data_IF_414637982209
#
_entry.id   IF_414637982209
#
_cell.length_a   1.000
_cell.length_b   1.000
_cell.length_c   1.000
_cell.angle_alpha   90.00
_cell.angle_beta   90.00
_cell.angle_gamma   90.00
#
_symmetry.space_group_name_H-M   'P 1'
#
loop_
_entity.id
_entity.type
_entity.pdbx_description
1 polymer ?
#
# COMPACT_ATOMS: atom_id res chain seq x y z
N UNK A 1 -51.46 -62.97 -13.98
CA UNK A 1 -52.12 -62.38 -14.66
C UNK A 1 -52.28 -60.54 -14.30
N UNK A 2 -51.23 -59.98 -14.79
CA UNK A 2 -51.29 -59.48 -15.86
C UNK A 2 -52.81 -58.24 -15.83
N UNK A 3 -52.07 -56.61 -16.00
CA UNK A 3 -51.26 -55.92 -16.62
C UNK A 3 -50.17 -55.04 -16.40
N UNK A 4 -49.19 -54.38 -15.76
CA UNK A 4 -48.52 -53.64 -17.23
C UNK A 4 -49.82 -52.45 -17.42
N UNK A 5 -49.80 -51.13 -17.06
CA UNK A 5 -48.29 -50.84 -18.10
C UNK A 5 -48.13 -49.07 -17.33
N UNK A 6 -47.55 -48.50 -18.27
CA UNK A 6 -46.47 -47.26 -17.97
C UNK A 6 -46.42 -45.90 -18.55
N UNK A 7 -46.25 -45.13 -17.67
CA UNK A 7 -46.22 -43.55 -18.72
C UNK A 7 -47.36 -42.20 -18.92
N UNK A 8 -47.37 -41.38 -18.42
CA UNK A 8 -47.87 -40.30 -19.02
C UNK A 8 -46.93 -38.93 -18.60
N UNK A 9 -46.63 -37.94 -19.03
CA UNK A 9 -46.03 -36.60 -18.78
C UNK A 9 -46.92 -35.72 -18.18
N UNK A 10 -46.20 -34.47 -18.04
CA UNK A 10 -46.38 -32.71 -17.65
C UNK A 10 -47.36 -32.64 -16.85
N UNK A 11 -46.76 -31.59 -15.70
CA UNK A 11 -47.09 -30.29 -15.99
C UNK A 11 -48.33 -29.46 -15.48
N UNK A 12 -47.94 -28.83 -14.81
CA UNK A 12 -48.79 -27.21 -14.15
C UNK A 12 -50.23 -27.87 -13.18
N UNK A 13 -49.90 -27.40 -11.88
CA UNK A 13 -51.07 -27.01 -11.09
C UNK A 13 -50.65 -25.44 -9.98
N UNK A 14 -50.94 -25.19 -9.73
CA UNK A 14 -52.47 -24.23 -10.08
C UNK A 14 -52.42 -22.74 -10.04
N UNK A 15 -53.60 -21.78 -10.54
CA UNK A 15 -53.93 -20.88 -11.17
C UNK A 15 -55.52 -20.49 -10.90
N UNK A 16 -55.66 -18.89 -9.85
CA UNK A 16 -57.11 -18.32 -9.96
C UNK A 16 -58.09 -18.98 -8.91
N UNK A 17 -59.27 -18.60 -8.67
CA UNK A 17 -59.77 -16.99 -8.95
C UNK A 17 -59.46 -16.16 -8.06
N UNK A 18 -60.47 -14.67 -7.55
CA UNK A 18 -61.53 -14.28 -8.66
C UNK A 18 -60.98 -12.73 -8.09
N UNK A 19 -62.30 -11.87 -8.60
CA UNK A 19 -62.89 -10.26 -7.81
C UNK A 19 -64.82 -10.15 -7.46
N UNK A 20 -64.83 -9.38 -6.72
CA UNK A 20 -65.75 -8.04 -6.95
C UNK A 20 -66.13 -7.03 -5.60
N UNK A 21 -66.49 -6.21 -5.65
CA UNK A 21 -66.27 -4.54 -5.12
C UNK A 21 -67.70 -4.29 -4.47
N UNK A 22 -67.40 -3.57 -3.17
CA UNK A 22 -68.09 -2.40 -2.86
C UNK A 22 -67.50 -1.20 -2.39
N UNK A 23 -68.72 -0.12 -1.54
CA UNK A 23 -68.37 1.40 -1.90
C UNK A 23 -68.04 1.71 -0.48
N UNK A 24 -67.03 2.64 -0.08
CA UNK A 24 -67.25 4.16 0.81
C UNK A 24 -67.52 4.00 1.91
N UNK A 25 -67.37 4.85 2.93
CA UNK A 25 -67.13 6.29 3.83
C UNK A 25 -66.29 6.80 5.01
N UNK A 26 -66.10 7.93 4.88
CA UNK A 26 -65.28 8.68 6.09
C UNK A 26 -64.44 8.53 7.39
N UNK A 27 -63.82 9.56 7.43
CA UNK A 27 -62.86 9.67 8.81
C UNK A 27 -61.40 10.65 8.86
N UNK A 28 -61.68 11.85 9.17
CA UNK A 28 -61.04 13.05 9.27
C UNK A 28 -59.52 12.35 9.58
N UNK A 29 -58.26 13.43 9.12
CA UNK A 29 -57.30 14.17 9.92
C UNK A 29 -56.40 13.31 10.43
N UNK A 30 -55.07 13.43 9.99
CA UNK A 30 -53.65 14.12 10.16
C UNK A 30 -52.49 13.97 9.92
N UNK A 31 -51.09 14.51 8.76
CA UNK A 31 -50.37 14.48 8.71
C UNK A 31 -49.00 14.12 9.87
N UNK A 32 -47.85 12.62 9.50
CA UNK A 32 -46.87 13.45 9.30
C UNK A 32 -45.70 13.01 8.65
N UNK A 33 -45.19 13.50 7.69
CA UNK A 33 -43.57 13.49 7.29
C UNK A 33 -43.53 12.09 6.29
N UNK A 34 -43.04 12.16 5.32
CA UNK A 34 -42.27 11.14 4.47
C UNK A 34 -40.97 11.41 5.15
N UNK A 35 -40.41 10.12 5.55
CA UNK A 35 -38.52 9.70 5.84
C UNK A 35 -38.11 9.12 4.46
N UNK A 36 -37.75 9.94 3.68
CA UNK A 36 -36.47 9.84 2.38
C UNK A 36 -36.10 8.46 2.73
N UNK A 37 -36.00 7.49 1.97
CA UNK A 37 -35.34 6.58 1.95
C UNK A 37 -33.70 6.88 2.09
N UNK A 38 -33.18 6.27 3.14
CA UNK A 38 -31.25 6.66 3.20
C UNK A 38 -30.75 5.83 2.49
N UNK A 39 -30.32 6.28 2.04
CA UNK A 39 -28.81 5.74 0.59
C UNK A 39 -28.00 5.11 1.38
N UNK A 40 -28.61 3.05 1.25
CA UNK A 40 -27.95 2.58 2.51
C UNK A 40 -26.45 2.27 1.79
N UNK A 41 -25.68 2.31 2.66
CA UNK A 41 -23.93 2.08 2.96
C UNK A 41 -23.82 0.49 2.30
N UNK A 42 -23.13 0.55 0.61
CA UNK A 42 -23.23 -0.61 0.28
C UNK A 42 -21.74 -1.00 0.51
N UNK A 43 -21.60 -1.98 1.79
CA UNK A 43 -20.15 -2.59 2.51
C UNK A 43 -19.62 -3.19 0.69
N UNK A 44 -18.54 -2.54 0.38
CA UNK A 44 -17.60 -3.51 -0.62
C UNK A 44 -16.52 -4.82 -0.16
N UNK A 45 -17.23 -5.41 0.79
CA UNK A 45 -17.43 -6.89 0.83
C UNK A 45 -18.88 -7.34 0.74
N UNK A 46 -19.34 -8.66 0.01
CA UNK A 46 -20.36 -9.32 0.17
C UNK A 46 -20.49 -9.86 1.22
N UNK A 47 -21.59 -9.92 1.54
CA UNK A 47 -22.73 -10.78 2.22
C UNK A 47 -21.43 -12.20 2.85
N UNK A 48 -21.58 -11.85 4.25
CA UNK A 48 -20.65 -12.83 4.95
C UNK A 48 -20.89 -14.52 4.34
N UNK A 49 -19.84 -15.39 3.25
CA UNK A 49 -20.31 -15.79 2.76
C UNK A 49 -21.05 -17.27 3.56
N UNK A 50 -21.99 -17.52 2.79
CA UNK A 50 -22.75 -18.52 3.52
C UNK A 50 -22.32 -19.92 4.08
N UNK A 51 -21.99 -20.10 5.05
CA UNK A 51 -21.34 -20.96 5.91
C UNK A 51 -21.84 -22.45 5.69
N UNK A 52 -23.29 -22.57 5.46
CA UNK A 52 -24.23 -23.55 4.90
C UNK A 52 -24.41 -24.00 3.66
N UNK A 53 -23.88 -25.47 3.17
CA UNK A 53 -23.62 -25.70 1.53
C UNK A 53 -24.95 -26.72 1.36
N UNK A 54 -26.14 -26.43 0.93
CA UNK A 54 -26.87 -26.98 1.10
C UNK A 54 -27.68 -27.75 2.76
N UNK A 55 -28.41 -28.76 2.41
CA UNK A 55 -29.43 -28.98 3.64
C UNK A 55 -28.45 -29.74 5.00
N UNK A 56 -27.31 -30.00 4.73
CA UNK A 56 -26.15 -30.97 5.87
C UNK A 56 -24.83 -30.47 6.10
N UNK A 57 -24.16 -29.47 5.16
CA UNK A 57 -22.80 -29.34 5.01
C UNK A 57 -23.11 -28.00 5.58
N UNK A 58 -21.52 -27.60 6.43
CA UNK A 58 -21.41 -25.70 6.80
C UNK A 58 -19.63 -26.08 7.35
N UNK A 59 -19.27 -25.03 7.28
CA UNK A 59 -17.90 -24.34 7.42
C UNK A 59 -18.06 -24.30 8.75
N UNK A 60 -17.05 -25.27 9.71
CA UNK A 60 -17.03 -24.67 11.15
C UNK A 60 -16.41 -23.41 11.28
N UNK A 61 -16.59 -22.76 12.26
CA UNK A 61 -16.06 -21.42 12.61
C UNK A 61 -15.09 -21.69 13.25
N UNK A 62 -13.67 -21.74 12.84
CA UNK A 62 -12.28 -21.53 13.28
C UNK A 62 -12.15 -20.26 13.42
N UNK A 63 -12.14 -19.97 14.97
CA UNK A 63 -11.34 -18.68 15.44
C UNK A 63 -9.89 -18.19 14.85
N UNK A 64 -8.97 -18.83 14.80
CA UNK A 64 -7.76 -19.23 14.19
C UNK A 64 -8.18 -18.21 12.84
N UNK A 65 -8.50 -19.24 11.94
CA UNK A 65 -8.86 -18.68 10.43
C UNK A 65 -9.92 -17.38 10.39
N UNK A 66 -10.15 -16.44 11.52
CA UNK A 66 -10.92 -15.60 10.74
C UNK A 66 -10.37 -14.18 11.02
N UNK A 67 -9.81 -14.01 9.67
CA UNK A 67 -9.14 -12.48 9.46
C UNK A 67 -10.23 -11.41 9.89
N UNK A 68 -9.51 -10.38 10.55
CA UNK A 68 -9.93 -9.07 11.04
C UNK A 68 -9.71 -8.52 9.55
N UNK A 69 -10.24 -7.88 8.48
CA UNK A 69 -9.86 -6.60 7.82
C UNK A 69 -10.57 -5.76 8.16
N UNK A 70 -10.08 -4.26 8.46
CA UNK A 70 -10.50 -3.60 8.66
C UNK A 70 -11.12 -2.78 7.41
N UNK A 71 -12.80 -2.37 7.24
CA UNK A 71 -13.11 -2.02 5.87
C UNK A 71 -12.38 -0.76 5.50
N UNK A 72 -12.04 -0.49 4.45
CA UNK A 72 -10.95 0.21 3.60
C UNK A 72 -11.64 1.49 3.63
N UNK A 73 -13.06 1.80 3.57
CA UNK A 73 -13.59 3.26 3.72
C UNK A 73 -13.98 3.81 4.75
N UNK A 74 -13.58 3.32 5.98
CA UNK A 74 -13.46 3.40 7.31
C UNK A 74 -12.09 4.00 7.47
N UNK A 75 -10.82 3.79 6.74
CA UNK A 75 -9.72 4.29 7.07
C UNK A 75 -9.70 5.86 6.89
N UNK A 76 -8.52 6.10 7.94
CA UNK A 76 -8.48 7.49 8.30
C UNK A 76 -7.05 7.33 8.80
N UNK A 77 -6.26 9.00 8.11
CA UNK A 77 -4.91 9.02 8.21
C UNK A 77 -4.94 9.98 9.77
N UNK A 78 -4.23 9.07 10.63
CA UNK A 78 -3.94 9.77 12.30
C UNK A 78 -2.76 10.60 12.23
N UNK A 79 -2.25 11.05 12.86
CA UNK A 79 -0.91 11.99 13.22
C UNK A 79 -0.48 12.47 14.69
N UNK A 80 0.53 10.67 14.69
CA UNK A 80 0.99 10.53 15.82
C UNK A 80 1.73 12.22 16.79
N UNK A 81 2.37 12.97 15.95
CA UNK A 81 3.13 14.17 16.27
C UNK A 81 2.23 14.66 14.69
N UNK A 82 2.96 15.45 15.20
CA UNK A 82 2.06 16.59 13.89
C UNK A 82 3.58 16.74 12.93
N UNK A 83 2.92 16.70 11.46
CA UNK A 83 4.03 16.71 9.93
C UNK A 83 4.95 17.84 10.59
N UNK A 84 6.04 17.78 10.00
CA UNK A 84 6.95 18.95 9.84
C UNK A 84 7.85 18.99 8.68
N UNK A 85 8.40 17.89 8.06
CA UNK A 85 8.52 17.80 7.03
C UNK A 85 7.79 16.86 5.58
N UNK A 86 7.72 18.07 4.66
CA UNK A 86 6.97 17.53 3.57
C UNK A 86 8.26 17.31 2.15
N UNK A 87 8.19 15.94 1.82
CA UNK A 87 8.69 15.70 0.56
C UNK A 87 7.48 16.37 -0.83
N UNK A 88 8.16 17.55 -1.45
CA UNK A 88 7.02 17.83 -3.06
C UNK A 88 7.73 17.78 -4.02
N UNK A 89 6.97 16.49 -4.89
CA UNK A 89 7.82 15.97 -6.16
C UNK A 89 6.62 16.85 -6.79
N UNK A 90 7.39 16.67 -8.32
CA UNK A 90 6.83 17.07 -9.43
C UNK A 90 7.19 16.73 -10.46
N UNK A 91 6.59 16.57 -11.59
CA UNK A 91 6.58 15.98 -13.07
C UNK A 91 7.83 17.08 -13.63
N UNK A 92 9.40 16.47 -14.28
CA UNK A 92 9.97 17.53 -14.65
C UNK A 92 9.95 17.98 -16.01
N UNK A 93 9.99 19.17 -16.72
CA UNK A 93 10.22 19.62 -17.59
C UNK A 93 8.95 19.54 -18.23
N UNK A 94 7.82 19.93 -16.88
CA UNK A 94 6.72 20.43 -17.08
C UNK A 94 6.51 21.92 -16.91
N UNK A 95 6.59 22.61 -17.65
CA UNK A 95 6.30 24.10 -17.49
C UNK A 95 4.82 24.61 -17.06
N UNK A 96 3.71 24.00 -16.90
CA UNK A 96 2.31 24.06 -16.08
C UNK A 96 2.71 24.10 -14.59
N UNK A 97 3.35 22.88 -14.36
CA UNK A 97 3.89 22.77 -13.43
C UNK A 97 4.89 23.70 -11.84
N UNK A 98 5.18 25.10 -12.92
CA UNK A 98 6.30 25.98 -11.91
C UNK A 98 5.49 26.80 -11.37
N UNK A 99 4.54 27.40 -11.58
CA UNK A 99 3.94 28.56 -10.93
C UNK A 99 3.46 27.72 -9.69
N UNK A 100 2.38 26.16 -10.05
CA UNK A 100 1.61 25.55 -8.87
C UNK A 100 2.88 25.17 -7.39
N UNK A 101 3.74 24.67 -8.43
CA UNK A 101 4.85 24.06 -7.44
C UNK A 101 5.69 25.35 -6.40
N UNK A 102 6.34 26.64 -7.04
CA UNK A 102 6.34 27.53 -6.46
C UNK A 102 5.00 28.28 -5.58
N UNK A 103 3.79 28.73 -5.77
CA UNK A 103 2.62 28.37 -4.45
C UNK A 103 2.80 27.58 -3.33
N UNK A 104 2.70 26.14 -3.70
CA UNK A 104 2.70 25.09 -2.89
C UNK A 104 4.27 25.04 -1.92
N UNK A 105 5.47 25.75 -2.13
CA UNK A 105 6.24 25.81 -1.51
C UNK A 105 6.27 26.70 -0.57
N UNK A 106 5.50 28.33 -1.13
CA UNK A 106 5.71 29.62 -0.69
C UNK A 106 4.67 29.50 0.55
N UNK A 107 3.43 28.12 0.62
CA UNK A 107 2.35 27.97 1.38
C UNK A 107 3.13 26.94 2.70
N UNK A 108 3.82 26.16 2.56
CA UNK A 108 4.68 25.20 3.05
C UNK A 108 5.54 25.68 3.79
N UNK A 109 6.09 26.79 3.77
CA UNK A 109 7.33 27.42 4.14
C UNK A 109 7.05 28.47 4.85
N UNK A 110 6.35 29.40 4.61
CA UNK A 110 5.69 30.55 5.06
C UNK A 110 4.34 30.36 5.96
N UNK A 111 3.66 30.36 5.60
CA UNK A 111 2.05 29.91 6.11
C UNK A 111 1.91 28.76 6.94
N UNK A 112 3.04 28.07 6.54
CA UNK A 112 3.11 26.48 7.53
C UNK A 112 4.12 26.19 8.31
N UNK A 113 5.14 26.90 8.22
CA UNK A 113 6.61 26.47 8.95
C UNK A 113 7.24 25.34 9.06
N UNK A 114 6.88 24.98 7.54
CA UNK A 114 7.57 23.06 6.72
C UNK A 114 8.95 23.61 6.49
N UNK A 115 9.61 21.91 7.15
CA UNK A 115 10.26 22.08 5.97
C UNK A 115 10.94 20.97 4.54
N UNK A 116 10.63 21.83 3.68
CA UNK A 116 10.22 21.31 2.31
C UNK A 116 11.26 20.66 1.62
N UNK A 117 11.23 19.55 1.94
CA UNK A 117 12.21 18.64 0.66
C UNK A 117 12.26 18.19 -0.88
N UNK A 118 12.74 18.54 -1.62
CA UNK A 118 12.43 18.72 -3.13
C UNK A 118 14.32 17.56 -4.22
N UNK A 119 13.85 17.08 -5.18
CA UNK A 119 14.75 16.20 -5.65
C UNK A 119 15.88 18.17 -6.56
N UNK A 120 17.19 17.54 -5.98
CA UNK A 120 17.79 18.50 -6.67
C UNK A 120 17.72 18.93 -7.82
N UNK A 121 17.37 17.98 -8.70
CA UNK A 121 17.07 18.29 -10.69
C UNK A 121 15.89 18.91 -10.67
N UNK A 122 14.84 19.42 -9.43
CA UNK A 122 13.91 20.36 -9.14
C UNK A 122 14.30 21.32 -8.53
N UNK A 123 15.15 21.77 -8.18
CA UNK A 123 15.69 22.64 -7.35
C UNK A 123 16.36 23.60 -8.22
N UNK A 124 17.32 22.92 -9.53
CA UNK A 124 18.56 23.51 -10.00
C UNK A 124 17.63 23.45 -11.48
N UNK A 125 16.32 23.94 -11.53
CA UNK A 125 15.24 23.85 -12.49
C UNK A 125 15.55 25.17 -13.22
N UNK A 126 15.74 25.25 -14.50
CA UNK A 126 15.83 27.04 -14.79
C UNK A 126 14.89 27.71 -15.04
N UNK A 127 13.57 27.20 -15.10
CA UNK A 127 12.19 28.39 -15.04
C UNK A 127 12.03 28.78 -13.22
N UNK A 128 12.77 27.85 -12.33
CA UNK A 128 12.77 27.98 -10.95
C UNK A 128 13.85 29.04 -10.65
N UNK A 129 14.94 28.79 -11.35
CA UNK A 129 15.88 29.76 -11.34
C UNK A 129 16.44 31.02 -11.82
N UNK A 130 15.49 31.46 -13.15
CA UNK A 130 14.82 33.04 -13.21
C UNK A 130 14.39 33.43 -12.42
N UNK A 131 13.98 33.33 -11.44
CA UNK A 131 12.53 33.99 -10.80
C UNK A 131 13.30 33.92 -9.29
N UNK A 132 13.80 35.13 -9.45
CA UNK A 132 14.29 36.24 -7.96
C UNK A 132 12.77 36.52 -6.95
N UNK A 133 11.57 36.37 -7.26
CA UNK A 133 10.57 35.83 -6.67
C UNK A 133 10.51 34.81 -5.90
N UNK A 134 11.14 33.81 -6.15
CA UNK A 134 10.94 32.29 -5.75
C UNK A 134 12.62 32.39 -5.23
N UNK A 135 13.54 32.89 -4.92
CA UNK A 135 14.69 32.97 -4.52
C UNK A 135 14.79 32.44 -3.32
N UNK A 136 14.47 33.22 -2.51
CA UNK A 136 14.08 33.45 -0.66
C UNK A 136 13.97 31.76 -0.23
N UNK A 137 12.61 31.43 -0.43
CA UNK A 137 12.31 30.06 -0.52
C UNK A 137 13.09 29.06 -0.78
N UNK A 138 13.25 29.07 -2.44
CA UNK A 138 14.69 28.24 -2.80
C UNK A 138 15.79 28.13 -1.91
N UNK A 139 16.25 29.10 -1.54
CA UNK A 139 17.47 28.95 -0.80
C UNK A 139 16.83 28.36 0.77
N UNK A 140 15.51 27.75 1.23
CA UNK A 140 14.91 27.00 2.10
C UNK A 140 14.65 25.59 2.10
N UNK A 141 14.80 25.01 0.80
CA UNK A 141 14.40 23.86 0.69
C UNK A 141 15.09 23.21 0.64
N UNK A 142 15.21 21.77 1.46
CA UNK A 142 15.83 20.96 1.92
C UNK A 142 16.44 20.09 0.21
N UNK A 143 17.05 19.82 -0.25
CA UNK A 143 17.50 19.16 -1.35
C UNK A 143 18.26 17.61 -1.69
N UNK A 144 18.07 16.62 -2.12
CA UNK A 144 18.50 15.40 -1.66
C UNK A 144 18.82 15.15 -3.36
N UNK A 145 19.61 13.82 -3.58
CA UNK A 145 20.10 13.28 -5.11
C UNK A 145 19.40 11.74 -4.67
N UNK A 146 18.86 11.47 -5.80
CA UNK A 146 18.16 10.22 -5.71
C UNK A 146 19.47 9.11 -6.23
N UNK A 147 19.09 8.09 -5.15
CA UNK A 147 20.36 7.04 -5.49
C UNK A 147 21.79 7.35 -4.36
N UNK A 148 22.12 8.50 -4.04
CA UNK A 148 23.28 9.13 -3.05
C UNK A 148 22.27 9.32 -1.58
N UNK A 149 21.68 9.97 -1.48
CA UNK A 149 21.08 10.97 -0.67
C UNK A 149 19.91 9.90 0.26
N UNK A 150 19.53 9.15 1.15
CA UNK A 150 18.46 8.73 1.94
C UNK A 150 17.59 9.68 2.75
N UNK A 151 16.53 9.91 2.57
CA UNK A 151 15.64 10.69 2.79
C UNK A 151 14.51 9.56 3.49
N UNK A 152 14.40 8.38 3.57
CA UNK A 152 13.58 7.28 3.85
C UNK A 152 12.64 7.92 5.64
N UNK A 153 13.77 8.08 6.10
CA UNK A 153 13.07 8.12 7.50
C UNK A 153 13.05 10.09 7.85
N UNK A 154 13.45 10.69 6.98
CA UNK A 154 12.95 12.21 7.54
C UNK A 154 11.55 12.54 6.78
N UNK A 155 10.87 12.11 6.09
CA UNK A 155 10.07 12.59 5.40
C UNK A 155 8.88 12.17 6.10
N UNK A 156 7.71 13.10 6.73
CA UNK A 156 6.48 12.66 7.20
C UNK A 156 5.11 12.53 6.25
N UNK A 157 5.17 13.57 5.32
CA UNK A 157 3.94 13.74 4.18
C UNK A 157 4.79 13.91 2.47
N UNK A 158 4.50 13.20 1.74
CA UNK A 158 4.51 13.69 0.65
C UNK A 158 3.41 14.21 -0.58
N UNK A 159 3.97 15.05 -0.89
CA UNK A 159 2.89 15.86 -2.07
C UNK A 159 2.89 16.05 -3.31
N UNK A 160 2.64 15.10 -4.08
CA UNK A 160 2.85 15.15 -5.78
C UNK A 160 2.31 16.13 -6.73
N UNK A 161 2.71 16.81 -7.26
CA UNK A 161 2.32 17.48 -8.61
C UNK A 161 2.60 17.02 -9.55
N UNK A 162 1.66 16.43 -9.85
CA UNK A 162 0.77 15.97 -11.75
C UNK A 162 0.35 14.66 -11.99
N UNK A 163 0.31 13.94 -12.40
CA UNK A 163 -0.29 12.45 -12.61
C UNK A 163 0.10 11.47 -12.02
N UNK A 164 -0.23 10.04 -12.29
CA UNK A 164 0.23 8.60 -11.65
C UNK A 164 1.94 8.45 -11.84
N UNK A 165 2.36 8.74 -12.66
CA UNK A 165 3.93 8.64 -12.98
C UNK A 165 4.66 9.32 -11.56
N UNK A 166 4.21 10.43 -11.06
CA UNK A 166 4.63 10.89 -9.39
C UNK A 166 4.46 10.26 -8.43
N UNK A 167 2.97 9.30 -8.52
CA UNK A 167 3.40 8.33 -7.52
C UNK A 167 3.93 7.20 -7.31
N UNK A 168 4.30 6.85 -8.92
CA UNK A 168 4.99 5.49 -9.18
C UNK A 168 7.11 6.29 -8.62
N UNK A 169 7.00 7.10 -8.75
CA UNK A 169 8.16 8.03 -8.56
C UNK A 169 8.65 8.15 -6.58
N UNK A 170 7.57 8.23 -6.19
CA UNK A 170 7.46 8.39 -4.73
C UNK A 170 7.46 6.70 -4.16
N UNK A 171 6.79 5.92 -4.60
CA UNK A 171 7.31 4.53 -4.70
C UNK A 171 8.76 4.11 -4.99
N UNK A 172 9.33 4.82 -5.74
CA UNK A 172 10.90 4.31 -5.88
C UNK A 172 11.61 5.07 -5.08
N UNK A 173 11.18 5.94 -4.44
CA UNK A 173 12.06 6.27 -3.41
C UNK A 173 12.16 5.96 -2.24
N UNK A 174 10.70 5.18 -1.82
CA UNK A 174 10.70 4.48 -0.55
C UNK A 174 10.25 2.83 -0.46
N UNK A 175 11.26 2.55 -0.18
CA UNK A 175 11.29 1.13 -0.56
C UNK A 175 10.78 -0.03 0.82
N UNK A 176 10.68 0.67 1.75
CA UNK A 176 10.06 -0.18 2.92
C UNK A 176 8.72 0.37 3.20
N UNK A 177 8.35 1.25 4.06
CA UNK A 177 7.22 2.40 4.87
C UNK A 177 7.55 3.23 3.77
N UNK A 178 6.34 3.39 3.38
CA UNK A 178 6.30 4.71 2.55
C UNK A 178 5.16 5.75 3.17
N UNK A 179 5.90 7.26 4.04
CA UNK A 179 4.59 7.73 4.67
C UNK A 179 3.93 8.01 3.51
N UNK A 180 2.73 9.01 4.38
CA UNK A 180 1.49 9.55 3.32
C UNK A 180 1.43 10.33 2.02
N UNK A 181 1.03 9.38 0.74
CA UNK A 181 1.26 10.49 -0.14
C UNK A 181 -0.38 10.88 -1.17
N UNK A 182 -0.19 12.45 -0.46
CA UNK A 182 -1.07 13.17 -1.19
C UNK A 182 -1.01 13.53 -2.65
N UNK A 183 -2.31 13.31 -3.48
CA UNK A 183 -1.43 13.64 -5.01
C UNK A 183 -2.38 14.89 -5.94
N UNK A 184 -2.04 16.00 -6.78
CA UNK A 184 -2.85 17.14 -7.21
C UNK A 184 -2.59 16.93 -8.50
N UNK A 185 -3.70 16.92 -9.15
CA UNK A 185 -3.93 16.59 -10.83
C UNK A 185 -3.66 18.52 -11.26
N UNK A 186 -2.91 18.47 -11.97
CA UNK A 186 -2.75 19.83 -12.97
C UNK A 186 -3.52 20.08 -14.69
N UNK A 187 -4.51 19.12 -15.03
CA UNK A 187 -4.90 18.96 -16.41
C UNK A 187 -5.71 17.61 -15.82
N UNK A 188 -5.68 16.84 -16.95
CA UNK A 188 -6.66 15.60 -16.79
C UNK A 188 -6.52 14.89 -15.24
N UNK A 189 -7.50 14.16 -15.19
CA UNK A 189 -7.54 13.56 -14.17
C UNK A 189 -7.26 12.36 -13.82
N UNK A 190 -6.48 11.90 -13.28
CA UNK A 190 -5.41 10.56 -13.46
C UNK A 190 -6.31 10.14 -12.46
N UNK A 191 -6.02 8.43 -12.10
CA UNK A 191 -6.79 7.22 -11.48
C UNK A 191 -6.47 7.70 -10.00
N UNK A 192 -4.82 7.97 -9.94
CA UNK A 192 -4.30 8.44 -7.98
C UNK A 192 -4.04 9.31 -7.73
N UNK A 193 -4.86 10.62 -8.59
CA UNK A 193 -4.66 11.87 -8.43
C UNK A 193 -5.60 12.55 -7.81
N UNK A 194 -6.74 12.55 -6.87
CA UNK A 194 -7.91 12.45 -6.62
C UNK A 194 -8.41 14.44 -6.72
N UNK A 195 -7.17 15.12 -5.85
CA UNK A 195 -7.31 16.51 -5.69
C UNK A 195 -6.81 17.09 -7.00
N UNK A 196 -8.17 18.02 -7.71
CA UNK A 196 -7.51 19.74 -7.81
C UNK A 196 -6.77 20.49 -7.06
N UNK A 197 -5.74 20.69 -7.93
CA UNK A 197 -4.46 22.29 -7.42
C UNK A 197 -5.57 23.19 -6.96
N UNK A 198 -6.33 23.67 -7.37
CA UNK A 198 -7.02 24.74 -7.52
C UNK A 198 -7.44 25.15 -5.47
N UNK A 199 -7.73 23.76 -5.00
CA UNK A 199 -8.71 23.59 -3.55
C UNK A 199 -6.67 23.21 -2.78
N UNK A 200 -5.72 23.42 -2.69
CA UNK A 200 -4.78 22.35 -2.10
C UNK A 200 -4.70 23.22 -0.66
N UNK A 201 -4.70 24.58 -0.50
CA UNK A 201 -4.76 25.05 0.73
C UNK A 201 -5.67 24.35 1.70
N UNK A 202 -6.36 24.02 1.10
CA UNK A 202 -7.61 23.44 2.03
C UNK A 202 -8.16 21.88 1.85
N UNK A 203 -6.97 20.92 1.05
CA UNK A 203 -6.88 19.90 1.19
C UNK A 203 -5.87 19.74 2.25
N UNK A 204 -5.09 20.09 1.87
CA UNK A 204 -3.59 20.53 2.94
C UNK A 204 -3.96 20.40 4.27
N UNK A 205 -4.59 21.36 4.13
CA UNK A 205 -5.11 21.79 5.96
C UNK A 205 -5.81 20.54 6.47
N UNK A 206 -6.43 19.60 5.84
CA UNK A 206 -7.29 18.59 6.45
C UNK A 206 -6.08 17.37 6.39
N UNK A 207 -5.20 16.91 5.92
CA UNK A 207 -4.71 16.15 5.86
C UNK A 207 -3.78 16.60 7.22
N UNK A 208 -3.20 17.60 7.55
CA UNK A 208 -2.82 18.25 8.92
C UNK A 208 -3.32 17.78 9.67
N UNK A 209 -4.45 18.16 9.92
CA UNK A 209 -5.52 17.78 10.89
C UNK A 209 -5.81 16.43 11.37
N UNK A 210 -5.28 15.28 10.56
CA UNK A 210 -5.44 14.16 11.06
C UNK A 210 -6.60 13.65 11.08
N UNK A 211 -7.67 14.21 10.04
CA UNK A 211 -8.90 13.59 9.77
C UNK A 211 -8.99 13.66 7.99
N UNK A 212 -8.24 13.26 7.71
CA UNK A 212 -8.12 13.00 6.14
C UNK A 212 -9.00 11.39 6.07
N UNK A 213 -9.68 10.96 4.77
CA UNK A 213 -9.87 9.65 4.60
C UNK A 213 -8.23 9.01 3.75
N UNK A 214 -8.36 7.84 3.26
CA UNK A 214 -7.08 7.56 3.20
C UNK A 214 -7.39 6.49 2.70
N UNK A 215 -6.47 5.80 1.25
CA UNK A 215 -6.62 4.73 0.67
C UNK A 215 -5.47 4.17 0.75
N UNK A 216 -5.44 2.31 1.24
CA UNK A 216 -3.92 1.49 1.02
C UNK A 216 -4.16 1.18 -0.03
N UNK A 217 -2.96 1.26 -1.04
CA UNK A 217 -2.48 0.48 -1.94
C UNK A 217 -1.55 -0.34 -1.90
N UNK A 218 -1.74 -1.80 -1.89
CA UNK A 218 -1.14 -2.78 -2.20
C UNK A 218 0.57 -2.56 -3.04
N UNK A 219 1.46 -2.84 -2.64
CA UNK A 219 2.98 -2.82 -4.00
C UNK A 219 3.06 -4.83 -3.84
N UNK A 220 3.66 -5.26 -5.25
CA UNK A 220 4.27 -6.06 -5.24
C UNK A 220 5.53 -6.30 -4.82
N UNK A 221 6.24 -7.08 -4.62
CA UNK A 221 7.55 -7.56 -3.93
C UNK A 221 8.13 -8.36 -4.75
N UNK A 222 9.32 -7.61 -5.93
CA UNK A 222 10.09 -8.41 -6.59
C UNK A 222 11.27 -8.89 -5.82
N UNK A 223 11.75 -10.44 -6.57
CA UNK A 223 13.03 -10.70 -6.06
C UNK A 223 13.73 -11.64 -7.33
N UNK A 224 14.77 -10.88 -7.76
CA UNK A 224 15.65 -11.42 -8.99
C UNK A 224 16.33 -12.51 -8.72
N UNK A 225 16.47 -13.91 -9.15
CA UNK A 225 17.65 -14.73 -8.87
C UNK A 225 18.05 -15.05 -9.90
N UNK A 226 19.40 -14.31 -9.79
CA UNK A 226 20.56 -15.15 -11.38
C UNK A 226 20.64 -16.35 -10.98
N UNK A 227 20.54 -17.50 -11.72
CA UNK A 227 21.37 -18.74 -11.09
C UNK A 227 22.69 -18.44 -12.42
N UNK A 228 23.88 -19.44 -11.59
CA UNK A 228 25.38 -19.05 -11.61
C UNK A 228 25.53 -20.77 -12.31
N UNK A 229 25.00 -21.09 -13.82
CA UNK A 229 25.26 -22.19 -13.77
C UNK A 229 26.81 -22.18 -14.02
N UNK A 230 27.75 -23.35 -13.22
CA UNK A 230 28.84 -23.51 -13.21
C UNK A 230 29.57 -24.22 -13.89
N UNK A 231 30.46 -23.04 -14.85
CA UNK A 231 31.84 -23.40 -15.42
C UNK A 231 32.58 -24.06 -14.68
N UNK A 232 32.79 -25.08 -14.60
CA UNK A 232 33.15 -25.95 -13.44
C UNK A 232 33.18 -27.35 -13.97
N UNK A 233 33.97 -26.88 -15.34
CA UNK A 233 35.03 -28.27 -16.26
C UNK A 233 36.14 -27.63 -16.87
N UNK A 234 36.87 -27.55 -16.46
CA UNK A 234 38.18 -27.11 -17.12
C UNK A 234 39.14 -27.70 -15.59
N UNK A 235 39.38 -28.64 -15.01
CA UNK A 235 40.63 -29.11 -13.97
C UNK A 235 42.13 -28.68 -15.34
N UNK A 236 43.05 -27.89 -14.76
CA UNK A 236 44.01 -27.91 -15.27
C UNK A 236 44.81 -29.57 -14.95
N UNK A 237 45.36 -30.43 -15.32
CA UNK A 237 46.07 -31.45 -15.15
C UNK A 237 47.45 -31.35 -14.26
N UNK A 238 47.78 -31.67 -13.52
CA UNK A 238 48.69 -31.69 -12.68
C UNK A 238 49.77 -32.61 -12.98
N UNK A 239 50.97 -32.21 -13.33
CA UNK A 239 51.63 -33.26 -13.67
C UNK A 239 52.28 -34.57 -12.19
N UNK A 240 52.31 -35.58 -12.94
CA UNK A 240 52.71 -36.72 -11.20
C UNK A 240 54.21 -37.12 -11.09
N UNK A 241 54.74 -36.40 -9.97
CA UNK A 241 55.94 -36.90 -9.57
C UNK A 241 55.47 -37.82 -8.22
N UNK A 242 56.63 -38.49 -7.93
CA UNK A 242 57.22 -39.89 -7.09
C UNK A 242 57.02 -39.59 -5.99
N UNK A 243 56.40 -40.24 -5.34
CA UNK A 243 56.57 -40.82 -3.54
C UNK A 243 57.63 -41.64 -3.22
N UNK A 244 57.49 -41.30 -1.34
CA UNK A 244 58.78 -41.88 -0.71
C UNK A 244 59.93 -41.55 -0.62
N UNK A 245 60.22 -40.91 0.98
CA UNK A 245 61.22 -40.74 1.15
C UNK A 245 61.35 -40.05 2.60
N UNK A 246 61.43 -41.10 3.40
CA UNK A 246 61.93 -40.94 4.73
C UNK A 246 62.47 -40.23 5.45
N UNK A 247 62.40 -39.22 6.45
CA UNK A 247 62.81 -39.16 7.48
C UNK A 247 62.47 -38.41 9.00
N UNK A 248 62.12 -38.04 10.33
CA UNK A 248 61.92 -37.35 11.24
C UNK A 248 62.88 -36.92 11.94
N UNK A 249 63.20 -36.10 12.58
CA UNK A 249 62.71 -36.20 14.39
C UNK A 249 62.50 -34.50 14.60
N UNK A 250 62.84 -34.39 16.21
CA UNK A 250 62.03 -35.30 17.39
C UNK A 250 60.97 -34.18 17.97
N UNK A 251 60.94 -34.64 19.29
CA UNK A 251 59.69 -33.94 20.04
C UNK A 251 60.15 -33.13 21.14
N UNK A 252 59.14 -31.99 21.21
CA UNK A 252 59.31 -31.38 22.86
C UNK A 252 57.69 -31.20 23.30
N UNK A 253 57.57 -30.58 24.56
CA UNK A 253 56.49 -30.73 25.16
C UNK A 253 55.88 -29.69 24.82
N UNK A 254 54.02 -29.16 25.10
CA UNK A 254 53.95 -29.60 26.22
C UNK A 254 52.26 -29.43 26.32
N UNK A 255 51.67 -30.40 27.58
CA UNK A 255 50.33 -30.44 27.75
C UNK A 255 50.61 -29.55 28.99
N UNK A 256 49.16 -28.51 29.45
CA UNK A 256 48.06 -28.97 30.06
C UNK A 256 46.65 -28.66 29.80
N UNK A 257 45.85 -29.90 29.18
CA UNK A 257 44.68 -30.33 29.98
C UNK A 257 43.30 -29.46 29.96
N UNK A 258 42.31 -29.93 29.13
CA UNK A 258 40.85 -30.45 30.15
C UNK A 258 40.07 -29.28 30.53
N UNK A 259 38.46 -29.49 30.83
CA UNK A 259 37.55 -30.22 30.02
C UNK A 259 36.75 -29.22 29.71
N UNK A 260 35.74 -29.71 28.62
CA UNK A 260 35.05 -31.26 28.44
C UNK A 260 33.38 -30.59 28.83
N UNK A 261 32.78 -31.38 27.43
CA UNK A 261 31.17 -31.21 27.64
C UNK A 261 30.87 -30.41 27.38
N UNK A 262 28.98 -30.90 26.30
CA UNK A 262 28.79 -29.26 26.21
C UNK A 262 27.67 -29.37 24.58
N UNK A 263 26.98 -30.93 24.38
CA UNK A 263 25.95 -30.87 23.37
C UNK A 263 24.47 -30.20 23.81
N UNK A 264 24.29 -29.45 23.65
CA UNK A 264 23.11 -28.79 23.70
C UNK A 264 22.56 -28.29 22.62
N UNK A 265 20.79 -28.62 21.97
CA UNK A 265 20.41 -28.84 21.04
C UNK A 265 20.05 -27.35 20.84
N UNK A 266 19.88 -26.77 19.73
CA UNK A 266 19.42 -25.73 19.56
C UNK A 266 17.97 -25.62 19.48
N UNK A 267 17.16 -24.81 20.40
CA UNK A 267 15.71 -24.59 19.71
C UNK A 267 15.12 -24.13 18.59
N UNK A 268 13.80 -24.84 18.04
CA UNK A 268 13.57 -24.05 16.45
C UNK A 268 13.55 -23.05 16.67
N UNK A 269 13.81 -21.94 15.81
CA UNK A 269 13.43 -20.82 15.41
C UNK A 269 11.93 -20.60 14.57
N UNK A 270 10.76 -20.53 15.68
CA UNK A 270 9.63 -20.38 14.94
C UNK A 270 9.75 -19.05 13.69
N UNK A 271 10.17 -19.13 12.06
CA UNK A 271 10.01 -17.99 11.47
C UNK A 271 7.76 -17.68 11.07
N UNK A 272 7.64 -17.58 12.01
CA UNK A 272 5.92 -16.72 11.97
C UNK A 272 5.57 -15.62 11.44
N UNK A 273 6.69 -14.81 12.08
CA UNK A 273 6.79 -13.31 12.14
C UNK A 273 6.96 -12.60 10.06
N UNK A 274 5.74 -13.19 9.68
CA UNK A 274 5.24 -12.30 8.40
C UNK A 274 6.07 -11.00 8.58
N UNK A 275 6.79 -10.34 7.72
CA UNK A 275 7.01 -9.09 7.40
C UNK A 275 6.01 -8.42 6.77
N UNK A 276 5.41 -7.07 7.31
CA UNK A 276 4.20 -6.38 6.30
C UNK A 276 4.36 -6.65 5.56
N UNK A 277 3.98 -6.09 4.34
CA UNK A 277 4.02 -6.39 3.53
C UNK A 277 4.09 -4.79 2.84
N UNK A 278 4.97 -3.50 1.75
CA UNK A 278 5.01 -2.65 1.59
C UNK A 278 3.45 -1.60 1.02
N UNK A 279 2.91 -1.11 1.71
CA UNK A 279 1.62 -0.37 1.15
C UNK A 279 2.55 0.65 1.17
N UNK A 280 1.50 1.26 -0.09
CA UNK A 280 1.38 2.71 -0.52
C UNK A 280 -0.04 3.29 0.07
N UNK A 281 0.02 4.29 1.09
CA UNK A 281 -0.67 5.14 1.52
C UNK A 281 -0.76 6.21 0.78
N UNK A 282 -2.19 6.16 0.20
CA UNK A 282 -2.64 7.69 -0.75
C UNK A 282 -3.62 7.69 0.34
N UNK A 283 -3.82 9.53 0.25
CA UNK A 283 -4.84 10.79 1.06
C UNK A 283 -5.60 10.96 -0.15
#
# INVERSE_FOLDING_TARGET
MGDQEQLSWDTDQWRLPGQREHLESSGSTSEPMEISPKRRAHFLHGPYPATHFGPKACILPNPTSVMHIQDPASQRLTWNKPPVNVLVIRKIRDESLVEPFKELCRFLVEEKQMMVYVERRVADDAALLKDESFSLIRNQLCTFREGYDDISNCIDLIICLGGDGTLLYASSLFQDSVPPVMAFHLGSLGFLTPFKFESYKTEVAKVFEGNAAITLRSRLKVKVVKDMLQRADQQPQHPRDAAAGIQRPPRSRSRPQRDGQGHAAAPGVERGGGRPRSVLLLV
#
